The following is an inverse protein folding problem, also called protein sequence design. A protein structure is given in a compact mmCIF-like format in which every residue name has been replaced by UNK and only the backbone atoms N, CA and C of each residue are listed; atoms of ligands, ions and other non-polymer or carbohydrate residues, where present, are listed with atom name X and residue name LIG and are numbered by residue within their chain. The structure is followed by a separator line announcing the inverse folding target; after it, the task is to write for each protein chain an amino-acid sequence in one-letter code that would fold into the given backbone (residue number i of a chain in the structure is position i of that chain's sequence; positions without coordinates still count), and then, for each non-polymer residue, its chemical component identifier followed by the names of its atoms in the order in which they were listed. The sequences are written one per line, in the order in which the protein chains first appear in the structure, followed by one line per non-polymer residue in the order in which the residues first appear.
data_IF_325618055504
#
_entry.id   IF_325618055504
#
_cell.length_a   1.000
_cell.length_b   1.000
_cell.length_c   1.000
_cell.angle_alpha   90.00
_cell.angle_beta   90.00
_cell.angle_gamma   90.00
#
_symmetry.space_group_name_H-M   'P 1'
#
loop_
_entity.id
_entity.type
_entity.pdbx_description
1 polymer ?
#
# COMPACT_ATOMS: atom_id res chain seq x y z
N UNK A 1 26.51 -11.56 2.11
CA UNK A 1 26.30 -10.92 1.28
C UNK A 1 25.36 -11.65 -0.13
N UNK A 2 24.48 -12.12 -0.13
CA UNK A 2 24.13 -12.99 -1.56
C UNK A 2 23.81 -11.90 -2.13
N UNK A 3 24.34 -12.00 -3.31
CA UNK A 3 24.50 -11.08 -4.75
C UNK A 3 23.73 -12.00 -5.34
N UNK A 4 22.21 -11.36 -5.76
CA UNK A 4 21.09 -11.60 -6.39
C UNK A 4 21.90 -11.42 -8.30
N UNK A 5 22.24 -12.67 -8.53
CA UNK A 5 22.24 -12.60 -9.79
C UNK A 5 21.12 -12.91 -10.74
N UNK A 6 19.85 -12.06 -10.68
CA UNK A 6 19.37 -11.76 -12.09
C UNK A 6 19.86 -12.31 -13.48
N UNK A 7 19.60 -12.86 -14.25
CA UNK A 7 20.42 -13.19 -15.54
C UNK A 7 20.53 -11.87 -16.39
N UNK A 8 21.44 -11.57 -17.11
CA UNK A 8 21.00 -10.77 -17.86
C UNK A 8 20.27 -10.51 -19.18
N UNK A 9 19.82 -11.80 -19.38
CA UNK A 9 18.84 -12.02 -20.50
C UNK A 9 17.23 -11.79 -20.19
N UNK A 10 17.29 -12.28 -18.90
CA UNK A 10 15.87 -11.91 -18.16
C UNK A 10 15.67 -10.90 -17.85
N UNK A 11 16.90 -9.93 -17.53
CA UNK A 11 16.39 -8.30 -17.67
C UNK A 11 16.20 -7.62 -18.40
N UNK A 12 16.44 -7.67 -19.70
CA UNK A 12 16.20 -7.42 -20.83
C UNK A 12 14.89 -7.51 -21.48
N UNK A 13 14.46 -8.71 -20.88
CA UNK A 13 13.12 -9.25 -21.87
C UNK A 13 12.13 -8.38 -20.67
N UNK A 14 12.19 -8.33 -19.18
CA UNK A 14 11.49 -8.21 -18.44
C UNK A 14 10.95 -6.42 -18.62
N UNK A 15 12.45 -5.89 -18.89
CA UNK A 15 12.41 -3.87 -18.37
C UNK A 15 10.81 -3.28 -18.98
N UNK A 16 10.44 -3.48 -20.22
CA UNK A 16 9.49 -2.31 -20.45
C UNK A 16 8.36 -2.69 -19.66
N UNK A 17 8.24 -4.02 -19.13
CA UNK A 17 6.54 -4.34 -18.28
C UNK A 17 6.97 -4.11 -17.07
N UNK A 18 8.33 -4.27 -16.53
CA UNK A 18 8.27 -3.69 -15.11
C UNK A 18 8.32 -2.35 -14.83
N UNK A 19 9.00 -1.44 -15.88
CA UNK A 19 8.70 -0.20 -16.01
C UNK A 19 7.47 0.76 -15.70
N UNK A 20 6.64 -0.09 -16.63
CA UNK A 20 5.15 0.31 -16.69
C UNK A 20 4.58 -0.31 -15.48
N UNK A 21 4.60 -1.16 -15.03
CA UNK A 21 4.41 -1.73 -13.63
C UNK A 21 4.76 -0.51 -12.52
N UNK A 22 5.87 -0.34 -12.61
CA UNK A 22 6.95 0.36 -11.31
C UNK A 22 5.73 2.05 -11.41
N UNK A 23 5.80 2.67 -12.49
CA UNK A 23 5.13 3.65 -13.21
C UNK A 23 4.23 4.01 -12.56
N UNK A 24 3.29 2.83 -12.87
CA UNK A 24 1.50 2.94 -12.37
C UNK A 24 1.91 3.14 -10.96
N UNK A 25 2.34 1.78 -10.01
CA UNK A 25 2.57 2.22 -8.88
C UNK A 25 2.59 3.55 -8.05
N UNK A 26 3.95 4.24 -8.67
CA UNK A 26 4.55 5.53 -7.97
C UNK A 26 3.65 6.72 -8.12
N UNK A 27 2.87 6.49 -9.06
CA UNK A 27 1.32 7.38 -9.96
C UNK A 27 0.57 7.18 -8.66
N UNK A 28 0.39 6.34 -7.56
CA UNK A 28 -0.69 6.09 -6.92
C UNK A 28 0.23 6.85 -5.34
N UNK A 29 -0.87 7.86 -4.71
CA UNK A 29 -0.22 8.09 -3.37
C UNK A 29 -0.34 6.53 -2.26
N UNK A 30 0.58 6.73 -1.84
CA UNK A 30 1.45 6.27 -0.68
C UNK A 30 2.66 5.01 -1.26
N UNK A 31 3.33 5.60 -2.49
CA UNK A 31 4.09 4.60 -3.18
C UNK A 31 5.41 5.29 -3.89
N UNK A 32 5.41 6.03 -3.22
CA UNK A 32 6.25 7.01 -3.25
C UNK A 32 8.07 6.96 -2.97
N UNK A 33 7.78 6.21 -1.98
CA UNK A 33 9.13 5.82 -0.75
C UNK A 33 10.28 5.19 -1.52
N UNK A 34 10.18 4.80 -2.54
CA UNK A 34 11.41 3.84 -3.50
C UNK A 34 11.34 4.80 -4.67
N UNK A 35 12.59 5.17 -5.33
CA UNK A 35 12.78 5.85 -6.20
C UNK A 35 12.68 4.62 -7.59
N UNK A 36 12.39 5.21 -8.74
CA UNK A 36 12.05 4.29 -9.72
C UNK A 36 13.08 3.15 -10.53
N UNK A 37 14.48 3.57 -10.58
CA UNK A 37 15.27 1.99 -10.55
C UNK A 37 15.80 1.54 -9.56
N UNK A 38 15.15 1.87 -8.08
CA UNK A 38 15.31 0.80 -7.74
C UNK A 38 14.32 0.14 -7.33
N UNK A 39 13.49 0.90 -7.50
CA UNK A 39 11.89 -0.25 -7.27
C UNK A 39 11.96 -1.13 -8.53
N UNK A 40 12.93 -1.14 -9.86
CA UNK A 40 12.45 -1.54 -11.12
C UNK A 40 13.25 -2.85 -11.09
N UNK A 41 14.70 -2.56 -10.33
CA UNK A 41 15.79 -3.46 -9.60
C UNK A 41 15.08 -4.59 -8.83
N UNK A 42 14.61 -3.80 -7.54
CA UNK A 42 13.57 -5.02 -6.70
C UNK A 42 12.50 -6.04 -7.55
N UNK A 43 12.07 -5.39 -8.42
CA UNK A 43 10.67 -6.24 -8.75
C UNK A 43 11.75 -6.87 -9.93
N UNK A 44 12.39 -6.38 -10.54
CA UNK A 44 13.08 -7.67 -11.43
C UNK A 44 13.77 -8.84 -10.82
N UNK A 45 14.74 -8.10 -9.75
CA UNK A 45 15.41 -9.28 -9.06
C UNK A 45 14.12 -10.55 -8.27
N UNK A 46 12.87 -10.39 -8.33
CA UNK A 46 11.93 -11.02 -7.55
C UNK A 46 11.16 -11.27 -8.49
N UNK A 47 11.02 -11.30 -9.62
CA UNK A 47 9.86 -11.53 -10.78
C UNK A 47 11.65 -12.40 -11.76
N UNK A 48 12.58 -12.85 -11.86
CA UNK A 48 13.42 -13.69 -12.00
C UNK A 48 13.15 -15.11 -12.55
N UNK A 49 12.14 -15.21 -11.66
CA UNK A 49 11.37 -17.09 -11.89
C UNK A 49 10.09 -17.13 -13.11
N UNK A 50 10.01 -15.54 -13.23
CA UNK A 50 8.81 -15.67 -14.48
C UNK A 50 9.89 -15.44 -16.08
N UNK A 51 11.16 -15.35 -15.87
CA UNK A 51 11.91 -15.02 -16.51
C UNK A 51 12.00 -16.18 -18.04
N UNK A 52 12.06 -16.41 -18.85
CA UNK A 52 11.89 -17.39 -20.13
C UNK A 52 10.28 -18.09 -20.64
N UNK A 53 9.16 -17.82 -19.65
CA UNK A 53 7.86 -17.63 -19.61
C UNK A 53 7.07 -16.40 -20.16
N UNK A 54 7.98 -15.17 -20.54
CA UNK A 54 7.19 -13.75 -20.46
C UNK A 54 7.24 -13.91 -22.22
N UNK A 55 5.66 -13.91 -22.67
CA UNK A 55 5.34 -13.49 -24.26
C UNK A 55 5.06 -12.11 -23.89
N UNK A 56 5.71 -11.06 -24.65
CA UNK A 56 5.26 -9.55 -24.81
C UNK A 56 4.03 -9.55 -24.84
N UNK A 57 3.41 -8.70 -23.83
CA UNK A 57 1.55 -8.35 -23.33
C UNK A 57 1.01 -9.89 -22.98
N UNK A 58 1.27 -10.28 -22.31
CA UNK A 58 0.63 -11.69 -21.07
C UNK A 58 0.11 -10.78 -20.18
N UNK A 59 -1.32 -10.86 -20.44
CA UNK A 59 -1.90 -10.02 -18.91
C UNK A 59 -1.61 -10.61 -17.89
N UNK A 60 -1.07 -11.99 -17.89
CA UNK A 60 -1.08 -12.47 -16.67
C UNK A 60 0.41 -12.45 -15.78
N UNK A 61 1.21 -11.87 -16.75
CA UNK A 61 2.76 -11.80 -16.42
C UNK A 61 2.71 -10.39 -15.87
N UNK A 62 1.58 -9.71 -16.22
CA UNK A 62 1.49 -8.09 -15.86
C UNK A 62 0.48 -8.23 -14.39
N UNK A 63 -0.50 -9.14 -14.40
CA UNK A 63 -0.75 -9.30 -13.14
C UNK A 63 0.13 -9.66 -11.68
N UNK A 64 0.90 -10.59 -12.31
CA UNK A 64 2.27 -11.31 -11.28
C UNK A 64 2.91 -10.31 -11.38
N UNK A 65 3.58 -9.30 -12.09
CA UNK A 65 4.50 -8.34 -11.61
C UNK A 65 3.61 -7.40 -10.53
N UNK A 66 2.62 -6.77 -11.13
CA UNK A 66 1.66 -5.94 -10.18
C UNK A 66 1.41 -6.68 -9.00
N UNK A 67 1.37 -7.78 -8.22
CA UNK A 67 1.08 -8.65 -7.41
C UNK A 67 2.65 -8.08 -6.25
N UNK A 68 3.57 -8.48 -6.96
CA UNK A 68 5.38 -8.73 -7.06
C UNK A 68 5.37 -6.79 -6.16
N UNK A 69 4.87 -6.38 -7.22
CA UNK A 69 5.46 -4.49 -7.16
C UNK A 69 4.23 -4.29 -6.01
N UNK A 70 3.08 -4.90 -5.76
CA UNK A 70 2.60 -4.37 -4.49
C UNK A 70 3.16 -4.78 -3.19
N UNK A 71 3.62 -6.06 -3.01
CA UNK A 71 4.11 -6.56 -2.63
C UNK A 71 5.69 -6.05 -1.68
N UNK A 72 6.56 -5.53 -2.69
CA UNK A 72 7.95 -4.68 -2.50
C UNK A 72 7.31 -3.49 -1.99
N UNK A 73 6.25 -2.57 -2.32
CA UNK A 73 5.64 -1.43 -1.51
C UNK A 73 5.36 -1.34 -0.86
N UNK A 74 4.27 -2.87 0.23
CA UNK A 74 4.20 -3.03 1.67
C UNK A 74 4.98 -3.41 2.63
N UNK A 75 6.83 -3.85 1.85
CA UNK A 75 7.39 -4.46 2.51
C UNK A 75 8.28 -2.85 2.86
N UNK A 76 8.42 -2.07 1.79
CA UNK A 76 9.37 -0.89 2.07
C UNK A 76 8.59 0.36 2.94
N UNK A 77 7.04 0.35 3.13
CA UNK A 77 6.70 0.82 3.80
C UNK A 77 6.74 0.55 5.28
N UNK A 78 6.38 -0.67 5.79
CA UNK A 78 6.58 -1.43 6.81
C UNK A 78 7.96 -0.76 7.28
N UNK A 79 9.03 -1.01 6.79
CA UNK A 79 10.66 -0.91 6.62
C UNK A 79 10.54 0.90 7.36
N UNK A 80 10.20 1.47 6.41
CA UNK A 80 10.10 2.94 6.75
C UNK A 80 8.89 3.52 7.77
N UNK A 81 7.86 2.90 8.54
CA UNK A 81 7.01 2.86 9.52
C UNK A 81 8.58 2.43 10.74
N UNK A 82 8.94 1.44 10.76
CA UNK A 82 10.03 0.70 11.94
C UNK A 82 11.25 1.28 11.56
N UNK A 83 11.11 2.56 10.85
CA UNK A 83 12.71 3.08 11.01
C UNK A 83 13.77 3.46 12.20
N UNK A 84 14.45 3.54 12.64
CA UNK A 84 14.99 4.00 14.12
C UNK A 84 15.13 5.68 13.63
N UNK A 85 15.19 5.87 12.06
CA UNK A 85 15.46 7.37 11.80
C UNK A 85 14.26 8.15 11.43
N UNK A 86 13.72 9.09 12.69
CA UNK A 86 12.58 9.61 12.55
C UNK A 86 12.21 10.55 11.05
N UNK A 87 13.49 10.47 10.08
CA UNK A 87 12.86 11.55 8.56
C UNK A 87 12.00 10.49 7.85
N UNK A 88 13.01 8.93 8.11
CA UNK A 88 11.99 8.04 7.57
C UNK A 88 10.54 7.37 7.74
N UNK A 89 10.73 7.64 9.15
CA UNK A 89 9.36 7.56 9.86
C UNK A 89 8.57 8.05 9.41
N UNK A 90 8.98 9.38 9.59
CA UNK A 90 7.69 10.73 9.36
C UNK A 90 6.96 9.98 7.87
N UNK A 91 8.61 9.87 7.17
CA UNK A 91 7.73 9.99 5.71
C UNK A 91 6.87 8.55 5.35
N UNK A 92 7.80 7.05 5.70
CA UNK A 92 6.35 5.71 6.12
C UNK A 92 4.85 6.33 6.53
N UNK A 93 4.84 6.57 7.90
CA UNK A 93 3.62 7.39 8.17
C UNK A 93 2.72 8.32 7.44
N UNK A 94 3.59 9.24 6.67
CA UNK A 94 2.67 10.21 5.76
C UNK A 94 2.56 9.72 4.83
N UNK A 95 3.28 8.75 4.09
CA UNK A 95 2.57 7.99 2.62
C UNK A 95 1.36 7.35 3.17
N UNK A 96 2.44 6.27 4.15
CA UNK A 96 0.87 5.48 4.63
C UNK A 96 -0.87 6.20 4.97
N UNK A 97 -0.61 7.46 5.49
CA UNK A 97 -1.69 8.38 5.46
C UNK A 97 -2.70 8.90 4.46
N UNK A 98 -1.31 9.34 3.29
CA UNK A 98 -1.93 9.30 2.14
C UNK A 98 -2.74 7.67 1.27
N UNK A 99 -2.22 6.87 1.62
CA UNK A 99 -2.70 5.85 1.14
C UNK A 99 -4.33 5.34 1.79
N UNK A 100 -4.28 5.25 3.21
CA UNK A 100 -5.25 4.98 4.03
C UNK A 100 -6.05 6.27 4.00
N UNK A 101 -6.32 7.21 3.72
CA UNK A 101 -7.32 8.34 3.67
C UNK A 101 -7.72 8.49 2.23
N UNK A 102 -7.15 7.84 1.40
CA UNK A 102 -7.98 7.51 -0.15
C UNK A 102 -8.85 6.27 0.13
N UNK A 103 -8.55 5.30 0.78
CA UNK A 103 -9.52 4.49 1.06
C UNK A 103 -10.50 4.80 2.21
N UNK A 104 -10.29 5.55 2.89
CA UNK A 104 -11.43 6.41 3.26
C UNK A 104 -12.45 7.45 2.97
N UNK A 105 -11.93 8.31 2.11
CA UNK A 105 -12.02 8.90 1.23
C UNK A 105 -13.66 8.29 0.25
N UNK A 106 -13.02 7.34 -0.31
CA UNK A 106 -13.53 6.64 -1.14
C UNK A 106 -14.52 5.71 -0.48
N UNK A 107 -14.49 5.44 0.40
CA UNK A 107 -15.78 4.35 1.20
C UNK A 107 -16.36 5.36 1.24
N UNK A 108 -16.27 6.55 2.00
CA UNK A 108 -17.68 7.43 2.70
C UNK A 108 -18.17 7.86 1.72
N UNK A 109 -17.61 8.65 0.58
CA UNK A 109 -18.14 9.24 -0.76
C UNK A 109 -19.15 8.49 -1.40
N UNK A 110 -18.72 6.78 -1.62
CA UNK A 110 -20.27 5.68 -2.03
C UNK A 110 -21.26 6.12 -1.02
N UNK A 111 -20.79 6.20 0.15
CA UNK A 111 -22.14 6.12 0.92
C UNK A 111 -22.53 7.35 1.22
N UNK A 112 -23.00 8.48 0.44
CA UNK A 112 -22.96 9.75 -0.05
C UNK A 112 -22.53 10.61 2.13
N UNK A 113 -21.70 10.38 2.56
CA UNK A 113 -21.34 10.88 3.72
C UNK A 113 -20.37 11.99 3.60
N UNK A 114 -20.19 12.59 4.61
CA UNK A 114 -19.28 14.01 4.90
C UNK A 114 -17.79 13.54 5.11
N UNK A 115 -16.90 14.36 3.82
CA UNK A 115 -15.66 13.47 3.62
C UNK A 115 -14.37 13.66 4.48
N UNK A 116 -15.15 15.01 5.62
CA UNK A 116 -13.56 15.46 6.50
C UNK A 116 -13.58 14.36 7.35
N UNK A 117 -14.50 13.34 7.95
CA UNK A 117 -14.38 11.96 8.42
C UNK A 117 -13.75 11.19 8.10
N UNK A 118 -13.20 11.22 6.68
CA UNK A 118 -12.01 10.50 6.24
C UNK A 118 -10.39 11.18 7.17
N UNK A 119 -10.46 12.15 7.19
CA UNK A 119 -9.46 12.68 7.80
C UNK A 119 -9.56 11.52 9.38
N UNK A 120 -10.44 12.02 9.81
CA UNK A 120 -10.23 11.45 11.29
C UNK A 120 -10.57 10.29 11.59
N UNK A 121 -11.22 9.20 10.29
CA UNK A 121 -10.42 8.23 10.21
C UNK A 121 -9.15 7.50 10.05
N UNK A 122 -8.65 8.09 9.32
CA UNK A 122 -7.23 7.83 9.04
C UNK A 122 -6.12 8.41 9.99
N UNK A 123 -6.39 9.31 11.06
CA UNK A 123 -5.42 9.41 11.94
C UNK A 123 -6.06 8.23 12.98
N UNK A 124 -6.79 7.66 13.41
CA UNK A 124 -7.47 6.76 14.08
C UNK A 124 -6.65 5.76 13.80
N UNK A 125 -6.54 5.33 12.53
CA UNK A 125 -6.19 4.07 11.61
C UNK A 125 -4.41 4.31 11.99
N UNK A 126 -3.71 5.41 11.53
CA UNK A 126 -1.95 5.58 11.60
C UNK A 126 -2.01 4.82 13.36
N UNK A 127 -2.87 5.58 13.89
CA UNK A 127 -2.33 5.45 15.24
C UNK A 127 -2.63 3.89 16.09
N UNK A 128 -3.38 2.95 15.49
CA UNK A 128 -3.59 1.87 15.57
C UNK A 128 -2.50 1.10 15.12
N UNK A 129 -1.80 1.75 13.83
CA UNK A 129 -0.99 1.18 13.04
C UNK A 129 -0.02 0.96 13.93
N UNK A 130 0.55 2.73 14.58
CA UNK A 130 1.78 2.45 15.31
C UNK A 130 1.93 1.86 16.28
N UNK A 131 0.64 1.88 17.15
CA UNK A 131 0.48 1.17 18.24
C UNK A 131 0.68 -0.46 18.47
N UNK A 132 0.55 -1.03 17.23
CA UNK A 132 0.39 -2.53 16.55
C UNK A 132 1.54 -3.24 15.79
N UNK A 133 2.02 -1.83 15.28
CA UNK A 133 3.22 -2.52 13.88
C UNK A 133 4.27 -3.41 14.18
N UNK A 134 4.51 -3.32 15.42
CA UNK A 134 5.44 -4.69 15.69
C UNK A 134 4.99 -6.15 15.62
N UNK A 135 3.39 -6.38 15.65
CA UNK A 135 2.34 -7.39 15.45
C UNK A 135 2.81 -8.18 14.05
N UNK A 136 2.71 -7.03 13.13
CA UNK A 136 3.03 -7.56 11.87
C UNK A 136 4.21 -8.68 11.13
N UNK A 137 4.11 -9.32 11.60
CA UNK A 137 4.72 -10.90 10.90
C UNK A 137 4.53 -10.64 9.71
N UNK A 138 4.40 -10.47 8.29
CA UNK A 138 4.31 -10.65 7.31
C UNK A 138 4.38 -8.66 7.01
N UNK A 139 5.49 -8.38 6.44
CA UNK A 139 6.05 -7.02 5.94
C UNK A 139 5.22 -6.70 4.55
N UNK A 140 4.95 -8.24 3.83
CA UNK A 140 4.65 -7.37 2.58
C UNK A 140 2.99 -7.51 2.11
N UNK A 141 2.33 -7.85 3.52
CA UNK A 141 0.68 -7.77 3.88
C UNK A 141 0.40 -6.80 4.47
N UNK A 142 1.61 -5.59 5.05
CA UNK A 142 1.36 -4.55 5.81
C UNK A 142 0.02 -3.54 5.50
N UNK A 143 -0.11 -3.14 3.90
CA UNK A 143 -0.51 -2.12 3.52
C UNK A 143 -2.26 -2.93 3.66
N UNK A 144 -2.44 -4.38 3.23
CA UNK A 144 -3.51 -5.02 3.40
C UNK A 144 -4.01 -4.91 5.19
N UNK A 145 -3.12 -5.26 5.56
CA UNK A 145 -3.31 -5.28 6.96
C UNK A 145 -3.75 -4.15 7.83
N UNK A 146 -2.86 -2.95 7.15
CA UNK A 146 -3.49 -1.39 7.48
C UNK A 146 -4.64 -1.29 7.24
N UNK A 147 -5.07 -1.64 5.85
CA UNK A 147 -6.61 -0.88 5.12
C UNK A 147 -7.86 -1.99 5.93
N UNK A 148 -7.61 -3.06 6.61
CA UNK A 148 -8.32 -3.61 7.55
C UNK A 148 -8.39 -3.05 8.54
N UNK A 149 -7.13 -2.38 9.30
CA UNK A 149 -7.70 -1.60 10.33
C UNK A 149 -8.61 -0.34 9.70
N UNK A 150 -8.48 0.38 8.97
CA UNK A 150 -9.02 1.62 8.15
C UNK A 150 -10.31 1.39 8.06
N UNK A 151 -11.10 -0.23 7.13
CA UNK A 151 -11.80 -0.38 6.87
C UNK A 151 -13.01 -0.19 8.19
N UNK A 152 -12.27 -1.10 9.45
CA UNK A 152 -12.89 -1.81 10.86
C UNK A 152 -13.06 -0.34 10.95
N UNK A 153 -12.58 0.71 11.05
CA UNK A 153 -12.61 2.27 11.60
C UNK A 153 -13.69 3.13 10.92
N UNK A 154 -13.53 3.25 9.51
CA UNK A 154 -14.61 3.77 8.88
C UNK A 154 -16.22 3.08 9.29
N UNK A 155 -16.22 2.11 9.38
CA UNK A 155 -17.41 0.94 9.96
C UNK A 155 -17.58 1.68 10.97
N UNK A 156 -17.03 1.45 12.16
CA UNK A 156 -17.32 2.30 13.17
C UNK A 156 -18.20 3.26 13.49
N UNK A 157 -17.60 4.08 12.38
CA UNK A 157 -17.77 5.69 12.57
C UNK A 157 -19.54 5.67 11.86
N UNK A 158 -19.45 5.10 10.71
CA UNK A 158 -20.79 4.83 9.84
C UNK A 158 -21.89 4.16 10.63
N UNK A 159 -21.64 3.21 11.62
CA UNK A 159 -22.54 2.71 12.79
C UNK A 159 -22.87 3.74 13.61
N UNK A 160 -22.38 4.15 14.05
CA UNK A 160 -22.30 5.53 15.15
C UNK A 160 -23.45 6.56 14.68
N UNK A 161 -23.03 6.96 13.45
CA UNK A 161 -23.72 8.26 12.99
C UNK A 161 -25.20 7.44 12.55
N UNK A 162 -25.19 6.44 12.69
CA UNK A 162 -26.52 6.00 12.11
C UNK A 162 -27.26 5.78 13.42
N UNK A 163 -26.95 5.17 14.42
CA UNK A 163 -27.32 5.41 15.98
C UNK A 163 -27.93 6.52 16.58
N UNK A 164 -27.22 7.13 16.31
CA UNK A 164 -27.20 8.87 16.40
C UNK A 164 -28.57 9.06 15.89
N UNK A 165 -29.00 8.83 14.64
CA UNK A 165 -30.13 9.26 13.92
C UNK A 165 -31.17 8.76 14.45
N UNK A 166 -31.08 7.39 15.05
CA UNK A 166 -32.17 6.53 15.50
C UNK A 166 -32.63 6.74 16.97
N UNK A 167 -31.86 7.65 17.90
CA UNK A 167 -32.05 8.24 19.15
C UNK A 167 -33.15 9.72 18.74
N UNK A 168 -34.90 9.18 19.09
CA UNK A 168 -35.68 10.11 18.93
C UNK A 168 -34.59 11.42 19.98
N UNK A 169 -34.99 13.07 19.87
CA UNK A 169 -34.98 14.05 20.64
C UNK A 169 -35.61 13.58 22.09
N UNK A 170 -35.18 13.33 23.28
CA UNK A 170 -36.15 13.62 24.50
C UNK A 170 -36.43 14.34 24.64
N UNK A 171 -38.08 14.77 24.50
CA UNK A 171 -38.22 16.73 25.00
C UNK A 171 -38.39 16.72 26.89
#
# INVERSE_FOLDING_TARGET
MARSTADPGARNELAPIVLSVVREHRRRPGYRLLAEDEFAIRLVARAGHLAGRAVANDPSLREQLARLAQNICAETLCQACLSPNPREQNQGYAELGAYLYRLAFNALKRQGRPTDLAEDCTQEALRQVWQHIERCREPGAFLRWAAVIQMRIVQRHLRRQRDDLLLPEED
#
